data_IF_162383138282
#
_entry.id   IF_162383138282
#
_cell.length_a   1.000
_cell.length_b   1.000
_cell.length_c   1.000
_cell.angle_alpha   90.00
_cell.angle_beta   90.00
_cell.angle_gamma   90.00
#
_symmetry.space_group_name_H-M   'P 1'
#
loop_
_entity.id
_entity.type
_entity.pdbx_description
1 polymer ?
#
# COMPACT_ATOMS: atom_id res chain seq x y z
N UNK A 1 77.32 -1.18 2.94
CA UNK A 1 76.17 -1.14 2.74
C UNK A 1 75.39 -1.84 4.08
N UNK A 2 75.06 -0.89 4.35
CA UNK A 2 74.06 -1.36 5.34
C UNK A 2 73.07 0.02 6.23
N UNK A 3 72.05 -0.47 5.88
CA UNK A 3 71.04 1.50 5.88
C UNK A 3 70.39 1.13 6.92
N UNK A 4 70.51 2.77 8.00
CA UNK A 4 69.45 2.52 9.16
C UNK A 4 68.09 2.16 9.25
N UNK A 5 67.43 1.87 9.96
CA UNK A 5 65.91 2.03 9.87
C UNK A 5 65.85 2.47 10.92
N UNK A 6 65.02 3.57 10.82
CA UNK A 6 64.16 4.24 11.91
C UNK A 6 62.97 3.97 12.00
N UNK A 7 62.42 3.53 13.31
CA UNK A 7 61.22 3.26 14.13
C UNK A 7 60.58 4.27 14.54
N UNK A 8 59.42 3.89 13.67
CA UNK A 8 58.34 5.04 13.69
C UNK A 8 57.49 4.62 14.83
N UNK A 9 57.16 4.91 15.98
CA UNK A 9 55.71 4.95 16.72
C UNK A 9 54.87 5.62 16.35
N UNK A 10 53.56 4.72 16.01
CA UNK A 10 52.38 5.55 15.49
C UNK A 10 51.62 5.62 16.94
N UNK A 11 50.57 6.50 16.58
CA UNK A 11 50.51 6.76 18.03
C UNK A 11 48.85 6.11 17.69
N UNK A 12 48.26 5.57 18.70
CA UNK A 12 46.72 4.51 19.12
C UNK A 12 45.88 5.85 18.64
N UNK A 13 44.66 5.46 18.00
CA UNK A 13 43.81 5.77 17.63
C UNK A 13 42.79 5.62 18.82
N UNK A 14 42.41 6.92 19.32
CA UNK A 14 41.30 7.21 20.60
C UNK A 14 40.50 6.32 20.45
N UNK A 15 39.89 5.78 21.17
CA UNK A 15 38.43 4.92 21.09
C UNK A 15 37.37 6.09 21.05
N UNK A 16 37.08 6.32 19.65
CA UNK A 16 35.28 6.84 19.25
C UNK A 16 34.69 5.85 20.33
N UNK A 17 34.09 6.38 21.62
CA UNK A 17 32.95 5.55 21.35
C UNK A 17 31.91 5.28 20.60
N UNK A 18 31.30 4.76 20.36
CA UNK A 18 30.57 4.34 19.07
C UNK A 18 29.34 4.89 19.89
N UNK A 19 28.88 5.16 20.41
CA UNK A 19 27.27 5.72 20.43
C UNK A 19 26.29 5.32 19.57
N UNK A 20 26.44 3.91 19.02
CA UNK A 20 25.40 3.34 18.61
C UNK A 20 23.65 4.08 19.01
N UNK A 21 23.53 4.88 17.66
CA UNK A 21 21.92 5.21 18.10
C UNK A 21 21.13 4.19 18.06
N UNK A 22 20.95 3.43 19.95
CA UNK A 22 20.02 3.21 20.19
C UNK A 22 18.67 3.71 20.57
N UNK A 23 17.69 3.40 19.44
CA UNK A 23 16.81 3.59 19.98
C UNK A 23 15.58 3.43 18.38
N UNK A 24 15.09 2.51 18.56
CA UNK A 24 13.84 2.20 17.27
C UNK A 24 12.91 3.14 17.93
N UNK A 25 12.91 4.16 18.16
CA UNK A 25 11.57 5.06 18.53
C UNK A 25 10.42 4.73 18.50
N UNK A 26 9.64 3.48 19.10
CA UNK A 26 8.75 3.52 19.65
C UNK A 26 7.26 4.27 19.20
N UNK A 27 7.08 4.87 17.92
CA UNK A 27 6.29 5.79 17.93
C UNK A 27 4.98 5.73 17.43
N UNK A 28 4.15 4.99 18.08
CA UNK A 28 2.95 5.58 18.01
C UNK A 28 2.44 7.00 17.84
N UNK A 29 1.96 7.14 16.81
CA UNK A 29 2.53 8.98 16.57
C UNK A 29 1.15 9.77 17.69
N UNK A 30 1.52 10.95 17.46
CA UNK A 30 0.21 12.00 18.77
C UNK A 30 -1.02 11.95 17.51
N UNK A 31 -2.25 12.31 18.38
CA UNK A 31 -3.72 12.42 18.08
C UNK A 31 -3.25 14.30 17.71
N UNK A 32 -3.87 14.62 16.46
CA UNK A 32 -4.23 15.96 16.43
C UNK A 32 -4.89 16.29 16.76
N UNK A 33 -4.64 17.89 18.17
CA UNK A 33 -5.68 18.55 18.57
C UNK A 33 -6.92 18.65 18.04
N UNK A 34 -6.85 19.23 16.35
CA UNK A 34 -7.73 19.17 15.14
C UNK A 34 -7.51 18.53 14.16
N UNK A 35 -8.50 17.77 13.31
CA UNK A 35 -8.60 16.69 12.26
C UNK A 35 -8.52 17.83 11.00
N UNK A 36 -7.80 17.73 9.87
CA UNK A 36 -7.55 18.29 8.53
C UNK A 36 -9.45 17.60 7.91
N UNK A 37 -9.61 17.56 7.10
CA UNK A 37 -10.61 17.16 6.04
C UNK A 37 -10.09 15.88 5.42
N UNK A 38 -9.52 15.50 5.28
CA UNK A 38 -8.73 14.34 4.67
C UNK A 38 -8.74 13.09 5.65
N UNK A 39 -8.36 13.45 7.18
CA UNK A 39 -8.15 13.00 8.38
C UNK A 39 -10.18 12.70 9.03
N UNK A 40 -10.67 13.93 9.09
CA UNK A 40 -11.69 13.32 9.41
C UNK A 40 -12.64 12.26 8.24
N UNK A 41 -12.54 12.74 7.10
CA UNK A 41 -12.98 11.49 6.06
C UNK A 41 -12.59 9.96 6.30
N UNK A 42 -11.01 9.80 6.23
CA UNK A 42 -10.43 8.63 6.86
C UNK A 42 -11.21 7.89 8.58
N UNK A 43 -11.57 8.85 9.42
CA UNK A 43 -11.68 8.52 10.12
C UNK A 43 -13.18 8.00 10.76
N UNK A 44 -14.50 8.91 9.55
CA UNK A 44 -15.25 8.68 9.18
C UNK A 44 -15.37 6.92 8.71
N UNK A 45 -14.28 6.59 7.70
CA UNK A 45 -14.48 5.41 7.64
C UNK A 45 -13.88 4.30 7.98
N UNK A 46 -13.30 4.54 8.91
CA UNK A 46 -12.97 4.07 10.39
C UNK A 46 -13.78 3.64 11.40
N UNK A 47 -14.63 4.54 11.53
CA UNK A 47 -15.47 4.52 12.61
C UNK A 47 -16.51 3.03 12.18
N UNK A 48 -17.51 3.45 10.84
CA UNK A 48 -18.12 2.89 10.39
C UNK A 48 -17.42 1.53 9.51
N UNK A 49 -16.17 1.33 9.56
CA UNK A 49 -15.81 0.10 9.28
C UNK A 49 -16.15 -0.67 10.93
N UNK A 50 -15.65 -0.09 12.02
CA UNK A 50 -15.43 -0.88 13.08
C UNK A 50 -16.57 -1.31 13.39
N UNK A 51 -17.94 -0.21 13.46
CA UNK A 51 -19.15 0.05 13.72
C UNK A 51 -19.75 -1.49 12.98
N UNK A 52 -19.83 -1.89 11.64
CA UNK A 52 -19.96 -2.62 10.86
C UNK A 52 -19.21 -4.67 11.14
N UNK A 53 -18.11 -4.52 11.45
CA UNK A 53 -17.34 -5.43 12.45
C UNK A 53 -18.18 -5.66 13.42
N UNK A 54 -18.73 -5.03 14.70
CA UNK A 54 -19.24 -5.18 16.02
C UNK A 54 -20.78 -5.63 15.30
N UNK A 55 -21.60 -5.49 13.98
CA UNK A 55 -23.00 -5.69 14.19
C UNK A 55 -22.88 -7.34 13.95
N UNK A 56 -23.74 -7.42 14.66
CA UNK A 56 -24.06 -9.17 14.57
C UNK A 56 -24.59 -9.57 12.82
N UNK A 57 -25.16 -9.19 12.67
CA UNK A 57 -25.59 -9.08 11.06
C UNK A 57 -24.48 -8.84 10.13
N UNK A 58 -23.11 -8.38 10.31
CA UNK A 58 -22.40 -8.91 9.26
C UNK A 58 -21.71 -9.85 8.92
N UNK A 59 -21.11 -9.98 8.17
CA UNK A 59 -20.29 -11.65 7.52
C UNK A 59 -19.18 -11.28 8.23
N UNK A 60 -18.69 -10.65 9.10
CA UNK A 60 -17.25 -10.86 9.92
C UNK A 60 -17.42 -10.86 11.11
N UNK A 61 -18.57 -10.47 11.86
CA UNK A 61 -18.74 -10.30 12.88
C UNK A 61 -18.74 -11.72 13.84
N UNK A 62 -18.24 -13.00 13.20
CA UNK A 62 -17.82 -14.65 13.71
C UNK A 62 -16.27 -14.40 14.16
N UNK A 63 -15.74 -13.23 13.30
CA UNK A 63 -14.52 -13.39 13.30
C UNK A 63 -13.64 -12.57 14.43
N UNK A 64 -14.68 -10.80 13.89
CA UNK A 64 -14.03 -9.70 14.27
C UNK A 64 -14.81 -9.00 15.73
N UNK A 65 -16.07 -9.06 15.77
CA UNK A 65 -17.16 -9.13 16.36
C UNK A 65 -16.56 -8.53 18.07
N UNK A 66 -16.55 -9.57 18.73
CA UNK A 66 -16.18 -9.82 20.04
C UNK A 66 -14.56 -8.70 19.94
N UNK A 67 -13.48 -9.14 19.01
CA UNK A 67 -12.54 -8.23 18.98
C UNK A 67 -12.49 -7.11 19.13
N UNK A 68 -13.34 -6.46 18.13
CA UNK A 68 -13.88 -5.02 18.45
C UNK A 68 -14.46 -4.27 19.25
N UNK A 69 -15.62 -5.30 20.04
CA UNK A 69 -16.12 -5.09 20.88
C UNK A 69 -14.88 -4.83 22.55
N UNK A 70 -14.05 -5.77 22.57
CA UNK A 70 -13.20 -5.72 23.79
C UNK A 70 -12.55 -4.79 23.40
N UNK A 71 -12.23 -3.59 22.37
CA UNK A 71 -11.23 -2.79 22.15
C UNK A 71 -11.97 -1.52 22.05
N UNK A 72 -12.36 -0.89 23.13
CA UNK A 72 -13.11 0.63 22.75
C UNK A 72 -12.13 1.81 22.73
N UNK A 73 -10.74 1.30 22.38
CA UNK A 73 -9.68 2.76 22.19
C UNK A 73 -9.02 1.85 20.83
N UNK A 74 -9.63 1.24 19.92
CA UNK A 74 -9.10 0.77 18.87
C UNK A 74 -9.24 1.76 17.81
N UNK A 75 -9.84 2.68 17.15
CA UNK A 75 -10.02 3.54 16.61
C UNK A 75 -8.32 5.50 16.90
N UNK A 76 -8.70 4.90 18.01
CA UNK A 76 -7.37 5.69 18.65
C UNK A 76 -5.91 5.18 18.20
N UNK A 77 -5.87 3.84 18.37
CA UNK A 77 -4.91 3.11 18.15
C UNK A 77 -4.61 2.74 16.79
N UNK A 78 -5.56 2.76 15.73
CA UNK A 78 -5.22 2.33 14.47
C UNK A 78 -5.08 4.57 13.86
N UNK A 79 -5.23 5.07 14.38
CA UNK A 79 -4.92 6.47 13.64
C UNK A 79 -3.58 6.48 14.12
N UNK A 80 -3.07 6.32 15.66
CA UNK A 80 -2.14 6.73 16.07
C UNK A 80 -0.99 6.11 14.87
N UNK A 81 -1.33 4.71 14.49
CA UNK A 81 -0.20 3.97 13.95
C UNK A 81 -0.11 4.52 12.33
N UNK A 82 -0.93 5.43 11.77
CA UNK A 82 -0.79 5.93 10.45
C UNK A 82 0.38 6.85 10.78
N UNK A 83 1.80 6.85 9.72
CA UNK A 83 2.75 8.17 9.52
C UNK A 83 2.27 9.20 9.12
N UNK A 84 2.84 10.07 9.78
CA UNK A 84 1.93 11.49 9.88
C UNK A 84 2.34 12.35 8.14
N UNK A 85 3.00 11.53 7.26
CA UNK A 85 3.23 11.56 6.06
C UNK A 85 2.08 11.09 4.95
N UNK A 86 1.50 10.48 5.38
CA UNK A 86 0.05 9.92 4.59
C UNK A 86 -1.03 10.98 4.84
N UNK A 87 -0.96 11.76 5.84
CA UNK A 87 -1.86 12.35 5.94
C UNK A 87 -1.85 14.02 5.27
N UNK A 88 -0.56 14.64 4.92
CA UNK A 88 -0.06 15.17 4.20
C UNK A 88 -0.14 14.90 2.97
N UNK A 89 -0.21 13.44 2.35
CA UNK A 89 -0.47 13.47 1.16
C UNK A 89 -1.62 13.17 0.93
N UNK A 90 -2.49 13.01 1.58
CA UNK A 90 -4.13 13.09 1.48
C UNK A 90 -4.70 14.57 1.14
N UNK A 91 -4.10 15.11 1.66
CA UNK A 91 -4.76 16.35 2.11
C UNK A 91 -4.34 17.16 0.74
N UNK A 92 -3.38 16.75 0.05
CA UNK A 92 -2.29 17.11 -1.17
C UNK A 92 -3.01 16.78 -2.49
N UNK A 93 -2.64 17.09 -3.68
CA UNK A 93 -2.87 16.95 -5.00
C UNK A 93 -1.84 15.30 -5.19
N UNK A 94 -2.62 14.26 -5.78
CA UNK A 94 -1.90 13.10 -6.24
C UNK A 94 -1.21 13.24 -6.62
N UNK A 95 0.12 12.88 -6.73
CA UNK A 95 1.02 12.25 -7.97
C UNK A 95 2.27 11.26 -7.51
N UNK A 96 2.71 10.69 -8.34
CA UNK A 96 4.45 9.93 -8.11
C UNK A 96 5.22 10.53 -7.27
N UNK A 97 5.35 11.79 -7.83
CA UNK A 97 6.07 12.83 -6.63
C UNK A 97 6.12 12.98 -5.36
N UNK A 98 4.49 13.41 -5.36
CA UNK A 98 4.01 13.61 -3.81
C UNK A 98 4.07 12.43 -3.20
N UNK A 99 3.64 11.34 -3.74
CA UNK A 99 3.83 9.89 -2.97
C UNK A 99 5.59 9.77 -2.55
N UNK A 100 6.41 10.19 -3.05
CA UNK A 100 7.96 9.95 -2.29
C UNK A 100 7.49 10.40 -1.10
N UNK A 101 7.28 11.46 -0.92
CA UNK A 101 7.12 12.15 0.44
C UNK A 101 6.45 11.23 1.61
N UNK A 102 5.39 9.88 0.89
CA UNK A 102 5.19 8.96 2.08
C UNK A 102 6.61 8.47 2.23
N UNK A 103 6.84 7.85 1.56
CA UNK A 103 8.18 6.75 1.96
C UNK A 103 8.10 6.21 2.99
N UNK A 104 9.27 6.16 3.45
CA UNK A 104 9.55 5.85 4.94
C UNK A 104 10.78 5.15 4.94
N UNK A 105 11.20 4.07 6.46
CA UNK A 105 11.82 3.44 6.78
C UNK A 105 11.69 1.59 5.91
N UNK A 106 11.54 1.08 4.94
CA UNK A 106 11.56 0.19 3.81
C UNK A 106 12.63 -0.54 4.49
N UNK A 107 13.56 -0.60 5.23
CA UNK A 107 14.34 -1.50 5.41
C UNK A 107 13.87 -2.34 7.25
N UNK A 108 12.45 -1.70 7.47
CA UNK A 108 12.07 -1.88 8.82
C UNK A 108 11.66 -3.25 8.78
N UNK A 109 11.71 -4.24 9.67
CA UNK A 109 11.53 -5.33 10.25
C UNK A 109 10.42 -5.87 11.17
N UNK A 110 9.72 -4.47 10.85
CA UNK A 110 8.28 -4.49 11.70
C UNK A 110 7.10 -4.73 10.80
N UNK A 111 6.31 -5.22 11.75
CA UNK A 111 4.78 -5.27 11.42
C UNK A 111 4.22 -4.28 10.64
N UNK A 112 3.63 -4.11 9.44
CA UNK A 112 3.32 -2.62 8.65
C UNK A 112 2.64 -2.81 7.82
N UNK A 113 1.39 -1.81 7.42
CA UNK A 113 0.79 -1.70 5.85
C UNK A 113 1.62 -1.07 4.99
N UNK A 114 2.13 -1.14 4.14
CA UNK A 114 2.68 -0.52 2.92
C UNK A 114 1.25 0.11 1.60
N UNK A 115 2.14 0.41 0.80
CA UNK A 115 1.42 0.88 -0.73
C UNK A 115 2.68 0.61 -1.40
N UNK A 116 2.41 -0.04 -2.51
CA UNK A 116 3.03 -0.15 -3.66
C UNK A 116 2.15 0.59 -4.92
N UNK A 117 2.44 2.09 -5.17
CA UNK A 117 2.19 2.98 -6.51
C UNK A 117 3.18 2.73 -7.58
N UNK A 118 2.62 2.16 -9.05
CA UNK A 118 3.15 1.48 -10.56
C UNK A 118 2.42 2.74 -11.28
N UNK A 119 3.64 3.08 -11.85
CA UNK A 119 3.50 3.73 -12.98
C UNK A 119 3.42 2.80 -14.71
N UNK A 120 2.30 2.84 -14.52
CA UNK A 120 1.99 1.65 -16.12
C UNK A 120 2.72 2.24 -17.35
N UNK A 121 3.03 1.55 -18.17
CA UNK A 121 3.11 1.82 -19.46
C UNK A 121 2.34 2.57 -20.23
N UNK A 122 0.77 2.40 -19.95
CA UNK A 122 -0.32 3.35 -20.36
C UNK A 122 -0.26 4.70 -19.72
N UNK A 123 1.11 4.97 -18.67
CA UNK A 123 0.91 6.46 -17.90
C UNK A 123 -0.36 6.51 -16.99
N UNK A 124 -0.94 5.30 -16.76
CA UNK A 124 -2.37 5.89 -15.61
C UNK A 124 -0.82 5.30 -14.14
N UNK A 125 -1.58 5.65 -13.04
CA UNK A 125 -0.63 5.18 -12.02
C UNK A 125 -1.93 4.37 -11.34
N UNK A 126 -1.42 3.11 -10.29
CA UNK A 126 -1.99 2.49 -9.74
C UNK A 126 -1.73 2.36 -8.46
N UNK A 127 -2.28 2.05 -7.29
CA UNK A 127 -2.14 1.72 -5.83
C UNK A 127 -1.85 0.25 -5.72
N UNK A 128 -1.55 -0.37 -4.99
CA UNK A 128 -1.78 -1.65 -3.90
C UNK A 128 -1.25 -1.19 -2.65
N UNK A 129 -2.19 -2.01 -1.70
CA UNK A 129 -1.95 -1.44 -0.85
C UNK A 129 -1.88 -3.03 -0.17
N UNK A 130 -0.93 -3.25 0.91
CA UNK A 130 -0.64 -4.71 1.68
C UNK A 130 -0.39 -4.51 2.94
N UNK A 131 -0.61 -5.68 4.11
CA UNK A 131 0.05 -5.89 4.50
C UNK A 131 1.22 -6.45 5.28
N UNK A 132 2.32 -6.70 6.07
CA UNK A 132 3.42 -7.60 6.28
C UNK A 132 3.58 -7.56 7.73
N UNK A 133 4.50 -8.64 8.50
CA UNK A 133 5.20 -8.93 9.48
C UNK A 133 6.49 -8.30 9.45
N UNK A 134 6.98 -8.48 7.78
CA UNK A 134 8.75 -7.74 8.23
C UNK A 134 8.46 -7.12 6.47
N UNK A 135 8.40 -5.91 6.85
CA UNK A 135 8.76 -4.60 5.15
C UNK A 135 9.60 -4.64 4.45
N UNK A 136 10.77 -4.95 5.48
CA UNK A 136 12.33 -4.84 4.47
C UNK A 136 12.13 -6.72 3.85
N UNK A 137 11.35 -7.91 4.60
CA UNK A 137 11.25 -9.01 3.34
C UNK A 137 10.13 -8.97 2.49
N UNK A 138 8.60 -8.42 2.62
CA UNK A 138 7.92 -8.18 1.86
C UNK A 138 8.65 -7.39 0.49
N UNK A 139 8.64 -6.24 0.86
CA UNK A 139 9.30 -5.29 -0.40
C UNK A 139 10.60 -5.96 -1.24
N UNK A 140 11.46 -6.84 -0.83
CA UNK A 140 12.33 -7.43 -1.53
C UNK A 140 11.56 -8.70 -2.37
N UNK A 141 10.57 -9.29 -1.60
CA UNK A 141 9.69 -10.10 -2.55
C UNK A 141 9.03 -9.44 -3.78
N UNK A 142 8.75 -8.02 -3.54
CA UNK A 142 8.34 -7.04 -4.73
C UNK A 142 9.08 -7.15 -5.90
N UNK A 143 10.46 -6.83 -5.34
CA UNK A 143 11.04 -6.62 -5.94
C UNK A 143 12.11 -7.65 -7.17
N UNK A 144 11.94 -9.19 -5.99
CA UNK A 144 12.40 -10.21 -7.14
C UNK A 144 11.13 -10.98 -8.16
N UNK A 145 12.32 -10.21 -9.11
CA UNK A 145 11.44 -11.18 -10.60
C UNK A 145 10.92 -12.64 -10.21
N UNK A 146 11.87 -13.42 -9.84
CA UNK A 146 11.70 -14.70 -9.99
C UNK A 146 9.90 -15.21 -8.96
N UNK A 147 10.67 -14.31 -7.57
CA UNK A 147 9.34 -14.27 -6.69
C UNK A 147 7.97 -13.74 -7.26
N UNK A 148 7.77 -12.30 -8.35
CA UNK A 148 6.84 -12.24 -9.14
C UNK A 148 6.14 -13.25 -10.06
N UNK A 149 7.31 -14.30 -10.58
CA UNK A 149 6.98 -15.36 -11.44
C UNK A 149 6.07 -16.55 -11.06
N UNK A 150 6.41 -16.65 -9.59
CA UNK A 150 6.15 -17.86 -9.08
C UNK A 150 4.70 -17.92 -8.30
N UNK A 151 4.43 -16.27 -8.22
CA UNK A 151 3.62 -15.87 -7.28
C UNK A 151 2.43 -15.11 -8.16
N UNK A 152 1.56 -15.35 -9.17
CA UNK A 152 1.05 -14.19 -9.94
C UNK A 152 -0.25 -13.69 -9.12
N UNK A 153 -0.33 -12.23 -9.70
CA UNK A 153 -1.43 -11.69 -9.32
C UNK A 153 -1.66 -10.40 -10.07
N UNK A 154 -2.88 -9.35 -10.06
CA UNK A 154 -2.61 -8.51 -10.97
C UNK A 154 -1.73 -7.46 -10.59
N UNK A 155 -1.41 -7.00 -8.98
CA UNK A 155 -0.38 -6.44 -8.69
C UNK A 155 0.88 -6.49 -9.50
N UNK A 156 0.91 -8.14 -9.11
CA UNK A 156 2.68 -8.34 -9.97
C UNK A 156 2.57 -8.02 -11.59
N UNK A 157 1.28 -8.74 -11.79
CA UNK A 157 0.77 -7.99 -13.32
C UNK A 157 1.02 -6.61 -13.82
N UNK A 158 0.80 -5.69 -12.96
CA UNK A 158 0.84 -4.34 -13.33
C UNK A 158 2.04 -3.56 -13.40
N UNK A 159 3.16 -4.39 -11.79
CA UNK A 159 4.18 -4.36 -11.77
C UNK A 159 5.40 -4.72 -13.22
N UNK A 160 5.13 -5.94 -13.67
CA UNK A 160 6.20 -6.55 -14.95
C UNK A 160 5.21 -5.20 -15.86
N UNK A 161 4.36 -5.08 -16.40
CA UNK A 161 3.58 -3.94 -17.05
C UNK A 161 3.72 -2.06 -16.72
N UNK A 162 4.90 -2.25 -16.15
CA UNK A 162 5.46 -0.99 -15.97
C UNK A 162 6.60 0.16 -15.99
N UNK A 163 6.47 1.04 -15.63
CA UNK A 163 8.04 1.86 -16.05
C UNK A 163 9.07 2.17 -15.25
N UNK A 164 7.99 2.30 -13.63
CA UNK A 164 8.61 2.76 -12.38
C UNK A 164 7.81 2.41 -11.10
N UNK A 165 7.96 2.36 -10.33
CA UNK A 165 6.96 1.72 -8.87
C UNK A 165 7.91 2.22 -7.91
N UNK A 166 6.86 3.13 -6.53
CA UNK A 166 7.35 3.66 -5.48
C UNK A 166 6.71 2.90 -3.98
N UNK A 167 7.30 2.45 -3.25
CA UNK A 167 6.79 1.86 -2.21
C UNK A 167 6.55 3.11 -0.67
N UNK A 168 5.67 3.06 -0.09
CA UNK A 168 5.91 3.64 1.12
C UNK A 168 5.28 2.89 2.47
N UNK A 169 5.41 3.12 3.27
CA UNK A 169 4.92 2.70 4.82
C UNK A 169 4.05 3.70 5.08
N UNK A 170 2.13 3.02 5.19
CA UNK A 170 1.00 3.62 5.77
C UNK A 170 1.37 4.15 7.25
N UNK A 171 1.05 2.64 7.58
CA UNK A 171 0.92 2.59 9.02
C UNK A 171 2.00 1.10 9.36
N UNK A 172 2.49 1.28 11.16
CA UNK A 172 3.33 0.78 11.68
C UNK A 172 2.94 0.19 12.95
N UNK A 173 2.67 -0.90 13.13
CA UNK A 173 2.62 -1.21 14.63
C UNK A 173 3.32 -1.49 15.67
N UNK A 174 3.23 -1.10 16.77
CA UNK A 174 3.73 -1.30 17.76
C UNK A 174 4.68 -2.51 18.03
N UNK A 175 6.12 -2.33 18.93
CA UNK A 175 6.45 -3.36 19.20
C UNK A 175 5.94 -4.58 19.59
N UNK A 176 5.98 -6.18 19.82
CA UNK A 176 5.43 -7.04 20.20
C UNK A 176 5.71 -6.87 21.83
N UNK A 177 4.42 -7.22 22.65
CA UNK A 177 4.06 -6.81 24.17
C UNK A 177 3.88 -5.94 24.17
N UNK A 178 3.45 -4.72 23.58
CA UNK A 178 2.91 -3.76 24.40
C UNK A 178 1.68 -3.66 24.33
N UNK A 179 1.18 -3.23 25.66
CA UNK A 179 -0.33 -3.33 26.51
C UNK A 179 -1.12 -2.52 25.29
N UNK A 180 -1.75 -2.32 24.10
CA UNK A 180 -2.12 -1.51 23.21
C UNK A 180 -3.19 -2.19 23.00
N UNK A 181 -4.46 -1.78 22.88
CA UNK A 181 -5.52 -2.13 22.20
C UNK A 181 -5.59 -3.44 20.76
N UNK A 182 -6.20 -4.40 21.05
CA UNK A 182 -5.92 -5.40 19.41
C UNK A 182 -4.81 -5.87 19.15
N UNK A 183 -3.88 -5.51 20.43
CA UNK A 183 -3.14 -6.17 19.97
C UNK A 183 -2.94 -7.72 20.64
N UNK A 184 -3.11 -7.84 21.56
CA UNK A 184 -3.94 -8.98 21.66
C UNK A 184 -4.04 -10.37 20.37
N UNK A 185 -4.37 -9.85 19.44
CA UNK A 185 -4.83 -10.28 18.07
C UNK A 185 -4.36 -9.33 16.67
N UNK A 186 -2.47 -9.11 16.73
CA UNK A 186 -2.04 -8.30 15.96
C UNK A 186 -2.33 -8.45 14.48
N UNK A 187 -2.74 -9.74 14.21
CA UNK A 187 -3.51 -9.98 12.67
C UNK A 187 -5.28 -9.43 12.32
N UNK A 188 -5.54 -9.70 13.24
CA UNK A 188 -6.70 -8.92 13.13
C UNK A 188 -6.67 -7.39 13.05
N UNK A 189 -5.63 -6.84 13.79
CA UNK A 189 -5.62 -5.68 13.87
C UNK A 189 -4.68 -5.53 12.47
N UNK A 190 -3.67 -5.71 11.89
CA UNK A 190 -3.13 -5.58 10.43
C UNK A 190 -4.03 -5.80 9.22
N UNK A 191 -4.89 -6.84 9.59
CA UNK A 191 -6.25 -7.10 8.44
C UNK A 191 -7.34 -5.30 8.40
N UNK A 192 -7.98 -5.27 9.84
CA UNK A 192 -8.61 -3.83 9.54
C UNK A 192 -7.35 -2.75 9.40
N UNK A 193 -6.12 -2.44 9.60
CA UNK A 193 -5.47 -1.19 8.98
C UNK A 193 -5.45 -0.84 7.25
N UNK A 194 -4.90 -2.68 7.19
CA UNK A 194 -5.00 -3.32 5.87
C UNK A 194 -6.10 -2.56 5.12
N UNK A 195 -7.94 -3.20 5.00
CA UNK A 195 -9.06 -2.59 5.30
C UNK A 195 -9.15 -1.04 5.02
N UNK A 196 -8.90 -1.06 6.35
CA UNK A 196 -8.99 0.85 6.32
C UNK A 196 -8.09 1.61 5.39
N UNK A 197 -6.55 1.30 5.32
CA UNK A 197 -6.15 1.73 4.04
C UNK A 197 -6.52 1.45 2.75
N UNK A 198 -6.88 0.93 2.03
CA UNK A 198 -7.87 0.03 1.17
C UNK A 198 -8.82 1.20 0.82
N UNK A 199 -9.31 1.39 1.67
CA UNK A 199 -10.77 2.28 1.64
C UNK A 199 -10.15 3.43 1.68
N UNK A 200 -9.41 3.98 2.40
CA UNK A 200 -8.89 5.59 2.29
C UNK A 200 -8.37 5.55 0.87
N UNK A 201 -7.72 4.75 0.68
CA UNK A 201 -6.69 4.79 -0.76
C UNK A 201 -7.57 4.68 -2.40
N UNK A 202 -8.92 4.46 -1.84
CA UNK A 202 -9.97 3.18 -3.11
C UNK A 202 -8.86 2.30 -3.84
N UNK A 203 -8.34 1.58 -3.41
CA UNK A 203 -7.54 0.25 -4.30
C UNK A 203 -8.59 -0.85 -4.29
N UNK A 204 -9.75 -0.91 -3.83
CA UNK A 204 -10.25 -2.05 -3.77
C UNK A 204 -11.06 -2.37 -5.13
N UNK A 205 -12.34 -3.42 -5.50
CA UNK A 205 -12.70 -3.31 -7.10
C UNK A 205 -14.07 -2.19 -6.51
N UNK A 206 -14.71 -1.39 -7.95
CA UNK A 206 -15.36 -0.63 -7.52
C UNK A 206 -16.55 -1.68 -6.86
N UNK A 207 -17.15 -2.52 -6.59
CA UNK A 207 -18.61 -3.03 -6.01
C UNK A 207 -18.22 -3.17 -4.48
N UNK A 208 -17.10 -3.43 -3.96
CA UNK A 208 -16.35 -3.38 -2.92
C UNK A 208 -16.56 -2.03 -2.20
N UNK A 209 -16.08 -0.91 -3.02
CA UNK A 209 -15.96 0.09 -3.02
C UNK A 209 -17.40 0.92 -2.61
N UNK A 210 -18.39 0.28 -3.42
CA UNK A 210 -19.45 1.40 -3.37
C UNK A 210 -20.34 0.75 -1.80
N UNK A 211 -20.47 -0.69 -1.59
CA UNK A 211 -20.76 -1.43 -0.60
C UNK A 211 -20.21 -0.73 0.71
N UNK A 212 -18.62 -0.38 0.96
CA UNK A 212 -18.23 0.99 2.14
C UNK A 212 -18.28 1.62 2.15
N UNK A 213 -18.52 2.44 1.26
CA UNK A 213 -18.31 3.99 1.33
C UNK A 213 -19.61 4.59 0.33
N UNK A 214 -20.35 3.75 0.19
CA UNK A 214 -21.72 4.50 -0.44
C UNK A 214 -22.87 4.90 0.27
N UNK A 215 -23.47 6.37 0.85
CA UNK A 215 -24.41 6.72 1.75
C UNK A 215 -23.11 7.18 2.57
N UNK A 216 -21.91 7.28 2.63
CA UNK A 216 -21.15 7.94 4.01
C UNK A 216 -20.70 9.35 3.69
N UNK A 217 -21.68 9.80 4.81
CA UNK A 217 -21.82 11.22 4.50
C UNK A 217 -20.01 12.04 4.55
N UNK A 218 -19.55 12.94 4.04
CA UNK A 218 -18.19 13.77 4.10
C UNK A 218 -17.28 12.85 3.25
N UNK A 219 -17.46 11.45 2.57
CA UNK A 219 -16.96 10.93 1.97
C UNK A 219 -16.74 10.90 0.53
N UNK A 220 -15.60 10.90 0.09
CA UNK A 220 -15.44 11.08 -1.51
C UNK A 220 -15.09 9.83 -2.07
N UNK A 221 -16.21 9.59 -2.51
CA UNK A 221 -16.28 8.02 -3.94
C UNK A 221 -15.14 8.44 -4.78
N UNK A 222 -15.18 9.27 -5.29
CA UNK A 222 -13.72 9.07 -6.12
C UNK A 222 -12.42 10.08 -5.39
N UNK A 223 -11.32 9.19 -4.91
CA UNK A 223 -10.13 9.94 -4.97
C UNK A 223 -8.91 9.78 -6.42
N UNK A 224 -9.60 10.65 -7.53
CA UNK A 224 -9.07 10.02 -8.65
C UNK A 224 -8.44 10.72 -9.54
N UNK A 225 -7.94 12.08 -8.97
CA UNK A 225 -6.76 12.67 -9.90
C UNK A 225 -5.66 13.56 -9.21
N UNK A 226 -4.48 13.01 -10.24
CA UNK A 226 -3.13 13.58 -9.86
C UNK A 226 -3.06 13.89 -11.39
N UNK A 227 -1.52 14.87 -11.57
CA UNK A 227 -0.73 15.72 -12.27
C UNK A 227 -1.18 14.22 -13.68
N UNK A 228 -1.10 12.50 -13.21
CA UNK A 228 -0.60 11.81 -14.29
C UNK A 228 -2.31 10.96 -14.41
N UNK A 229 -3.38 11.74 -14.20
CA UNK A 229 -4.74 11.07 -14.24
C UNK A 229 -4.94 10.61 -13.23
N UNK A 230 -5.82 9.48 -12.82
CA UNK A 230 -6.68 8.39 -12.14
C UNK A 230 -5.78 7.96 -11.72
N UNK A 231 -6.02 7.78 -10.47
CA UNK A 231 -5.26 6.43 -9.56
C UNK A 231 -6.19 5.22 -9.78
N UNK A 232 -5.86 4.22 -10.33
CA UNK A 232 -6.58 3.19 -10.15
C UNK A 232 -5.99 2.16 -8.96
N UNK A 233 -6.95 0.86 -8.78
CA UNK A 233 -6.78 0.17 -7.12
C UNK A 233 -6.44 -1.06 -7.65
N UNK A 234 -5.01 -1.45 -7.36
CA UNK A 234 -4.96 -3.07 -7.89
C UNK A 234 -5.00 -4.17 -6.75
N UNK A 235 -5.74 -4.14 -5.80
CA UNK A 235 -6.30 -4.82 -4.26
C UNK A 235 -7.92 -5.62 -5.14
N UNK A 236 -7.72 -6.63 -4.91
CA UNK A 236 -9.08 -7.91 -5.42
C UNK A 236 -9.65 -8.78 -4.73
N UNK A 237 -9.34 -8.64 -3.49
CA UNK A 237 -9.88 -9.16 -2.43
C UNK A 237 -10.38 -8.26 -1.09
N UNK A 238 -10.89 -8.41 -0.28
CA UNK A 238 -11.18 -7.90 1.03
C UNK A 238 -9.93 -8.38 2.06
N UNK A 239 -9.55 -7.54 2.52
CA UNK A 239 -8.00 -7.94 3.58
C UNK A 239 -9.15 -8.64 4.75
N UNK A 240 -10.29 -7.95 5.35
CA UNK A 240 -10.55 -8.88 5.97
C UNK A 240 -11.17 -10.37 6.30
N UNK A 241 -10.69 -10.60 4.64
CA UNK A 241 -10.89 -12.43 4.57
C UNK A 241 -9.76 -12.68 5.00
N UNK A 242 -8.33 -12.31 4.61
CA UNK A 242 -6.98 -12.77 4.71
C UNK A 242 -6.94 -14.06 5.96
N UNK A 243 -6.90 -14.97 6.03
CA UNK A 243 -6.75 -16.36 6.99
C UNK A 243 -7.66 -17.05 7.44
N UNK A 244 -9.16 -16.22 6.88
CA UNK A 244 -10.27 -17.57 6.73
C UNK A 244 -10.01 -18.79 5.49
N UNK A 245 -10.80 -19.37 5.93
CA UNK A 245 -10.71 -20.69 4.92
C UNK A 245 -11.94 -20.12 3.37
N UNK A 246 -12.61 -19.11 3.59
CA UNK A 246 -13.55 -18.59 2.13
C UNK A 246 -12.93 -17.13 2.33
N UNK A 247 -12.73 -16.91 1.32
CA UNK A 247 -12.15 -15.64 0.46
C UNK A 247 -13.39 -15.11 -0.50
N UNK A 248 -13.65 -14.31 -0.45
CA UNK A 248 -14.47 -13.55 -1.73
C UNK A 248 -13.85 -13.12 -2.43
N UNK A 249 -14.10 -13.74 -4.21
CA UNK A 249 -13.64 -13.63 -5.79
C UNK A 249 -14.71 -12.06 -5.96
N UNK A 250 -14.29 -10.94 -6.00
CA UNK A 250 -15.26 -10.11 -6.61
C UNK A 250 -14.77 -10.33 -7.97
N UNK A 251 -15.95 -10.16 -8.77
CA UNK A 251 -15.47 -10.62 -10.24
C UNK A 251 -15.41 -9.02 -10.74
N UNK A 252 -13.88 -9.18 -11.50
CA UNK A 252 -13.61 -7.70 -11.69
C UNK A 252 -13.66 -7.39 -13.52
N UNK A 253 -14.25 -8.62 -14.34
CA UNK A 253 -14.88 -8.86 -15.67
C UNK A 253 -15.39 -7.31 -16.23
N UNK A 254 -16.12 -6.57 -15.41
CA UNK A 254 -16.86 -4.93 -15.67
C UNK A 254 -15.40 -4.10 -15.48
N UNK A 255 -14.22 -3.91 -15.08
CA UNK A 255 -13.61 -3.04 -14.83
C UNK A 255 -13.04 -2.53 -16.44
N UNK A 256 -13.21 -0.99 -16.13
CA UNK A 256 -12.26 0.11 -16.90
C UNK A 256 -10.99 0.00 -17.24
N UNK A 257 -10.24 -0.60 -16.37
CA UNK A 257 -8.76 -0.77 -16.26
C UNK A 257 -8.39 -1.31 -17.36
N UNK A 258 -7.53 -0.98 -18.34
CA UNK A 258 -7.43 -1.97 -18.86
C UNK A 258 -6.26 -2.76 -18.60
N UNK A 259 -5.28 -2.95 -17.64
CA UNK A 259 -4.53 -4.05 -16.88
C UNK A 259 -5.00 -4.75 -16.49
N UNK A 260 -6.22 -4.31 -15.93
CA UNK A 260 -7.53 -5.53 -15.28
C UNK A 260 -7.73 -6.39 -16.23
N UNK A 261 -8.80 -5.89 -16.92
CA UNK A 261 -8.72 -6.80 -18.44
C UNK A 261 -7.66 -7.36 -19.15
N UNK A 262 -7.00 -6.69 -19.44
CA UNK A 262 -5.28 -7.52 -19.99
C UNK A 262 -4.99 -9.23 -18.80
N UNK A 263 -4.97 -8.71 -17.62
CA UNK A 263 -5.21 -9.90 -16.45
C UNK A 263 -6.04 -10.84 -16.77
N UNK A 264 -7.29 -10.84 -16.61
CA UNK A 264 -8.66 -11.72 -16.77
C UNK A 264 -8.51 -12.50 -18.15
N UNK A 265 -7.42 -11.87 -19.07
CA UNK A 265 -7.60 -12.25 -20.63
C UNK A 265 -8.63 -11.92 -21.77
N UNK A 266 -9.15 -10.76 -20.89
CA UNK A 266 -10.16 -9.95 -21.43
C UNK A 266 -9.46 -9.23 -23.01
N UNK A 267 -8.47 -8.75 -22.36
CA UNK A 267 -7.33 -7.72 -23.17
C UNK A 267 -6.98 -8.08 -24.46
N UNK A 268 -6.94 -9.71 -24.58
CA UNK A 268 -6.98 -10.02 -25.89
C UNK A 268 -8.19 -10.94 -27.02
N UNK A 269 -9.27 -10.59 -26.49
CA UNK A 269 -10.20 -10.81 -26.97
C UNK A 269 -10.97 -9.50 -27.16
N UNK A 270 -10.37 -8.17 -26.65
CA UNK A 270 -10.57 -6.94 -27.10
C UNK A 270 -10.11 -6.63 -27.99
N UNK A 271 -8.23 -6.80 -27.79
CA UNK A 271 -7.85 -6.54 -29.44
C UNK A 271 -7.60 -7.50 -30.66
N UNK A 272 -8.03 -8.77 -30.35
CA UNK A 272 -8.66 -9.35 -31.52
C UNK A 272 -10.11 -9.00 -31.92
N UNK A 273 -10.83 -8.31 -31.40
CA UNK A 273 -12.02 -7.72 -31.74
C UNK A 273 -11.96 -6.43 -32.96
N UNK A 274 -11.01 -5.47 -32.13
CA UNK A 274 -10.69 -4.46 -32.84
C UNK A 274 -10.02 -4.77 -34.18
N UNK A 275 -9.16 -5.69 -33.75
CA UNK A 275 -8.16 -6.16 -35.01
C UNK A 275 -9.12 -6.58 -36.65
N UNK A 276 -10.25 -7.70 -35.74
CA UNK A 276 -11.38 -7.68 -37.09
C UNK A 276 -12.18 -6.47 -37.67
N UNK A 277 -12.13 -5.25 -36.63
CA UNK A 277 -13.29 -4.03 -37.29
C UNK A 277 -12.35 -3.41 -37.54
N UNK A 278 -10.80 -3.44 -38.24
CA UNK A 278 -10.12 -2.22 -38.87
C UNK A 278 -9.81 -0.85 -38.20
N UNK A 279 -9.85 -1.20 -36.19
CA UNK A 279 -9.80 0.17 -35.49
C UNK A 279 -7.96 0.25 -35.51
N UNK A 280 -7.35 1.89 -35.58
CA UNK A 280 -6.04 1.48 -35.67
C UNK A 280 -5.21 1.40 -34.04
N UNK A 281 -4.26 0.32 -34.44
CA UNK A 281 -3.59 -0.40 -33.64
C UNK A 281 -3.19 -0.08 -32.17
N UNK A 282 -3.47 -0.57 -31.56
CA UNK A 282 -3.07 -0.03 -29.94
C UNK A 282 -1.68 -0.16 -29.54
N UNK A 283 -0.55 0.29 -29.66
CA UNK A 283 1.09 -0.15 -29.34
C UNK A 283 1.18 -1.25 -28.47
N UNK A 284 1.86 -2.06 -29.16
CA UNK A 284 2.42 -3.51 -28.04
C UNK A 284 3.17 -2.77 -26.91
N UNK A 285 3.00 -3.75 -25.89
CA UNK A 285 3.99 -3.20 -24.67
C UNK A 285 5.09 -3.19 -24.81
N UNK A 286 5.59 -3.50 -25.89
CA UNK A 286 7.21 -3.25 -26.49
C UNK A 286 7.26 -1.85 -27.51
N UNK A 287 6.47 -1.59 -28.29
CA UNK A 287 6.62 0.05 -28.49
C UNK A 287 5.92 0.65 -27.76
N UNK A 288 5.09 0.84 -26.77
CA UNK A 288 5.27 1.29 -25.81
C UNK A 288 6.55 1.62 -24.68
N UNK A 289 7.24 1.00 -24.51
CA UNK A 289 8.60 0.80 -23.97
C UNK A 289 9.23 1.49 -24.82
N UNK A 290 9.55 1.50 -25.94
CA UNK A 290 10.23 1.65 -27.05
C UNK A 290 10.11 3.38 -27.35
N UNK A 291 8.45 3.84 -27.67
CA UNK A 291 8.21 5.35 -27.48
C UNK A 291 8.32 6.31 -26.14
N UNK A 292 8.63 5.50 -25.21
CA UNK A 292 9.27 6.02 -23.65
C UNK A 292 10.53 6.37 -23.40
N UNK A 293 11.57 5.23 -24.06
CA UNK A 293 12.98 5.87 -24.33
C UNK A 293 13.11 6.77 -24.98
N UNK A 294 12.36 7.05 -26.54
CA UNK A 294 12.35 8.68 -26.89
C UNK A 294 12.18 9.97 -26.44
N UNK A 295 11.39 9.41 -25.27
CA UNK A 295 10.40 11.12 -24.91
C UNK A 295 11.71 11.57 -23.80
N UNK A 296 12.35 10.64 -23.12
CA UNK A 296 12.84 10.88 -21.97
C UNK A 296 14.27 10.91 -22.44
N UNK A 297 14.56 11.07 -23.70
CA UNK A 297 16.25 11.30 -24.38
C UNK A 297 16.02 13.12 -25.13
N UNK A 298 15.06 13.55 -24.97
CA UNK A 298 14.83 14.67 -25.48
C UNK A 298 15.15 15.70 -24.45
#
# INVERSE_FOLDING_TARGET
MAAAQVSYDSPSPSRFSSSRPSSVSSRLYDLPAEFSVAQLEARTILVYLLDDLKNPDSRHYERYGEWVERHPKLEELCFRCVRPHVWIFLQGRWSLDALKAVGGDLKSEGRSIYMNAVLGLDRRVRMYIGQTTSLRHRVGQHLNFRHRRDNPSLHYHALQNSIYNAFGTLATLPPFGSNQPGLDSPALLLNVLEMWMCLVFRTLPQPTLNYWLEGLEGVKQGRKEGKEGEFGGLNIASPLDQGAADREWVDCSESDDPIVLEYLGHGSKAAQAVQNQGGEVQDTPAQRREKYKKVTER
#
